data_IF_246023559428
#
_entry.id   IF_246023559428
#
_cell.length_a   1.000
_cell.length_b   1.000
_cell.length_c   1.000
_cell.angle_alpha   90.00
_cell.angle_beta   90.00
_cell.angle_gamma   90.00
#
_symmetry.space_group_name_H-M   'P 1'
#
loop_
_entity.id
_entity.type
_entity.pdbx_description
1 polymer ?
#
# COMPACT_ATOMS: atom_id res chain seq x y z
N UNK A 1 9.67 -42.99 11.95
CA UNK A 1 9.25 -41.32 11.57
C UNK A 1 9.57 -40.93 12.72
N UNK A 2 10.66 -40.15 13.21
CA UNK A 2 10.59 -39.48 14.26
C UNK A 2 9.79 -38.56 14.35
N UNK A 3 9.04 -38.01 15.23
CA UNK A 3 7.82 -37.42 14.95
C UNK A 3 8.64 -35.45 15.36
N UNK A 4 8.69 -35.14 13.70
CA UNK A 4 9.89 -33.85 13.34
C UNK A 4 9.09 -32.98 14.43
N UNK A 5 9.20 -32.43 15.56
CA UNK A 5 9.01 -30.73 15.91
C UNK A 5 8.25 -29.89 15.07
N UNK A 6 7.51 -29.15 15.57
CA UNK A 6 6.64 -28.32 14.78
C UNK A 6 7.34 -26.95 15.47
N UNK A 7 7.58 -26.38 13.93
CA UNK A 7 8.17 -24.60 14.24
C UNK A 7 7.57 -23.75 13.83
N UNK A 8 6.75 -22.62 14.33
CA UNK A 8 6.34 -21.64 13.56
C UNK A 8 7.34 -20.57 13.62
N UNK A 9 6.89 -19.36 12.79
CA UNK A 9 7.33 -18.57 12.39
C UNK A 9 6.93 -17.20 11.91
N UNK A 10 6.42 -16.30 12.42
CA UNK A 10 5.35 -15.28 11.79
C UNK A 10 6.34 -13.73 11.37
N UNK A 11 6.26 -13.68 10.01
CA UNK A 11 7.01 -12.45 9.79
C UNK A 11 6.13 -12.02 8.47
N UNK A 12 6.88 -10.28 8.22
CA UNK A 12 6.03 -9.78 7.53
C UNK A 12 6.84 -9.40 5.81
N UNK A 13 8.04 -10.19 6.17
CA UNK A 13 9.16 -10.97 4.73
C UNK A 13 9.20 -9.99 3.99
N UNK A 14 8.92 -8.41 3.95
CA UNK A 14 8.91 -7.21 3.24
C UNK A 14 10.18 -7.18 2.42
N UNK A 15 11.17 -7.02 3.20
CA UNK A 15 12.76 -7.42 2.71
C UNK A 15 13.13 -8.06 3.48
N UNK A 16 13.71 -9.31 2.96
CA UNK A 16 14.37 -10.47 3.54
C UNK A 16 16.11 -9.86 3.78
N UNK A 17 16.68 -9.85 4.75
CA UNK A 17 18.05 -9.50 5.24
C UNK A 17 18.16 -10.43 6.56
N UNK A 18 19.73 -10.39 6.96
CA UNK A 18 20.23 -11.33 7.20
C UNK A 18 19.26 -11.66 8.86
N UNK A 19 19.24 -10.85 9.73
CA UNK A 19 18.29 -10.92 10.68
C UNK A 19 16.56 -12.29 10.80
N UNK A 20 15.94 -11.91 9.59
CA UNK A 20 15.10 -12.85 8.90
C UNK A 20 15.61 -14.33 8.81
N UNK A 21 17.04 -14.80 7.98
CA UNK A 21 17.92 -15.53 7.66
C UNK A 21 18.12 -16.17 9.00
N UNK A 22 18.83 -15.02 10.18
CA UNK A 22 18.58 -15.92 11.42
C UNK A 22 17.94 -16.35 12.21
N UNK A 23 16.70 -15.93 12.07
CA UNK A 23 15.46 -16.65 13.01
C UNK A 23 15.33 -18.06 12.41
N UNK A 24 15.02 -17.90 10.91
CA UNK A 24 14.61 -19.31 10.01
C UNK A 24 15.68 -20.21 10.61
N UNK A 25 17.37 -19.86 10.32
CA UNK A 25 18.17 -20.69 10.76
C UNK A 25 18.11 -21.95 12.32
N UNK A 26 17.92 -20.64 13.02
CA UNK A 26 17.90 -20.96 14.50
C UNK A 26 16.49 -22.34 14.49
N UNK A 27 15.83 -21.60 13.90
CA UNK A 27 14.25 -22.30 14.20
C UNK A 27 14.32 -24.01 13.42
N UNK A 28 15.31 -23.64 12.02
CA UNK A 28 15.72 -25.36 11.56
C UNK A 28 16.10 -26.14 12.26
N UNK A 29 16.73 -25.39 13.12
CA UNK A 29 17.35 -26.50 14.55
C UNK A 29 16.76 -26.70 14.93
N UNK A 30 15.22 -26.63 15.70
CA UNK A 30 14.31 -27.12 15.78
C UNK A 30 13.32 -28.08 16.06
N UNK A 31 13.23 -28.03 14.40
CA UNK A 31 12.45 -28.77 13.88
C UNK A 31 11.55 -28.50 12.43
N UNK A 32 10.33 -28.93 12.04
CA UNK A 32 10.06 -28.51 10.55
C UNK A 32 9.56 -27.50 10.69
N UNK A 33 10.09 -26.03 9.93
CA UNK A 33 10.01 -24.99 10.47
C UNK A 33 8.33 -24.86 9.08
N UNK A 34 7.28 -23.64 9.86
CA UNK A 34 6.31 -23.37 9.06
C UNK A 34 6.60 -22.01 9.26
N UNK A 35 6.49 -21.32 8.13
CA UNK A 35 6.09 -19.79 8.45
C UNK A 35 5.15 -19.15 7.86
N UNK A 36 4.35 -18.38 8.71
CA UNK A 36 3.56 -17.61 9.06
C UNK A 36 3.83 -16.05 8.28
N UNK A 37 3.25 -16.53 6.71
CA UNK A 37 4.00 -15.17 6.30
C UNK A 37 2.32 -13.67 6.38
N UNK A 38 2.67 -12.20 7.01
CA UNK A 38 1.40 -11.78 7.25
C UNK A 38 0.99 -11.25 5.76
N UNK A 39 -0.70 -11.28 5.49
CA UNK A 39 -0.85 -10.77 4.69
C UNK A 39 -0.92 -9.28 4.38
N UNK A 40 -1.08 -8.76 2.96
CA UNK A 40 -1.03 -7.23 2.58
C UNK A 40 -2.36 -6.88 3.75
N UNK A 41 -3.54 -7.00 3.99
CA UNK A 41 -4.45 -6.63 5.12
C UNK A 41 -4.02 -6.35 6.43
N UNK A 42 -3.05 -7.76 7.02
CA UNK A 42 -2.97 -7.76 8.25
C UNK A 42 -1.33 -6.92 8.53
N UNK A 43 -0.51 -6.47 7.13
CA UNK A 43 0.00 -5.71 7.07
C UNK A 43 -0.25 -3.77 7.52
N UNK A 44 -1.42 -3.85 6.61
CA UNK A 44 -1.73 -2.61 6.75
C UNK A 44 -2.86 -1.64 7.34
N UNK A 45 -3.35 -3.02 8.54
CA UNK A 45 -4.13 -2.88 9.64
C UNK A 45 -2.86 -2.22 10.74
N UNK A 46 -1.69 -1.92 10.75
CA UNK A 46 -0.25 -1.42 11.39
C UNK A 46 0.16 -0.72 10.82
N UNK A 47 1.23 -0.61 9.94
CA UNK A 47 1.82 0.04 8.88
C UNK A 47 1.50 0.10 7.77
N UNK A 48 2.26 0.80 6.99
CA UNK A 48 2.41 0.77 5.19
C UNK A 48 2.85 -0.71 4.37
N UNK A 49 2.01 -0.47 3.60
CA UNK A 49 1.85 -1.70 2.52
C UNK A 49 3.19 -2.18 2.62
N UNK A 50 3.88 -3.47 2.16
CA UNK A 50 5.06 -3.66 2.21
C UNK A 50 5.06 -3.41 0.42
N UNK A 51 6.43 -3.18 0.00
CA UNK A 51 7.15 -2.95 -1.50
C UNK A 51 6.59 -3.92 -2.25
N UNK A 52 6.57 -5.52 -1.81
CA UNK A 52 6.43 -6.94 -2.54
C UNK A 52 4.97 -7.02 -2.13
N UNK A 53 4.11 -7.58 -2.80
CA UNK A 53 2.99 -8.00 -2.31
C UNK A 53 2.22 -9.47 -1.68
N UNK A 54 1.67 -9.80 -1.23
CA UNK A 54 1.64 -11.19 -0.13
C UNK A 54 2.49 -12.49 -1.41
N UNK A 55 1.99 -12.40 -2.68
CA UNK A 55 2.18 -13.74 -3.30
C UNK A 55 3.89 -13.54 -3.48
N UNK A 56 4.65 -12.61 -4.03
CA UNK A 56 6.01 -12.12 -4.19
C UNK A 56 6.51 -12.83 -2.84
N UNK A 57 6.01 -11.95 -1.54
CA UNK A 57 7.01 -12.44 -0.69
C UNK A 57 6.25 -13.99 -0.16
N UNK A 58 5.80 -14.25 -0.55
CA UNK A 58 5.57 -15.85 0.19
C UNK A 58 6.45 -16.50 -0.72
N UNK A 59 6.24 -16.87 -2.11
CA UNK A 59 7.43 -17.36 -2.82
C UNK A 59 9.03 -17.11 -2.88
N UNK A 60 9.33 -15.89 -2.68
CA UNK A 60 10.60 -15.74 -1.67
C UNK A 60 10.93 -16.43 -0.21
N UNK A 61 10.09 -16.25 0.52
CA UNK A 61 10.19 -16.91 1.57
C UNK A 61 10.42 -18.60 1.92
N UNK A 62 9.26 -19.14 0.50
CA UNK A 62 9.29 -20.46 0.10
C UNK A 62 10.34 -20.68 -0.79
N UNK A 63 11.11 -20.08 -0.76
CA UNK A 63 12.54 -20.38 -1.43
C UNK A 63 13.44 -20.38 -0.56
N UNK A 64 13.41 -20.06 0.89
CA UNK A 64 14.32 -19.98 1.65
C UNK A 64 14.96 -21.15 2.10
N UNK A 65 16.37 -21.34 2.47
CA UNK A 65 16.68 -23.04 3.01
C UNK A 65 16.31 -23.32 4.44
N UNK A 66 15.75 -23.97 4.63
CA UNK A 66 15.39 -24.21 6.12
C UNK A 66 13.72 -23.41 6.25
N UNK A 67 13.14 -23.49 5.29
CA UNK A 67 11.66 -23.44 5.45
C UNK A 67 10.70 -24.36 4.69
N UNK A 68 10.41 -25.24 5.73
CA UNK A 68 9.41 -26.39 4.71
C UNK A 68 8.03 -26.18 4.37
N UNK A 69 7.08 -25.27 5.09
CA UNK A 69 5.92 -24.83 4.54
C UNK A 69 6.02 -23.27 5.03
N UNK A 70 5.08 -23.01 4.07
CA UNK A 70 4.30 -20.97 3.76
C UNK A 70 3.13 -20.99 4.05
N UNK A 71 2.80 -20.62 5.36
CA UNK A 71 1.17 -20.04 4.90
C UNK A 71 0.62 -18.69 5.39
N UNK A 72 -0.73 -18.41 5.03
CA UNK A 72 -0.64 -16.98 5.23
C UNK A 72 -0.63 -16.39 6.85
N UNK A 73 -0.46 -15.18 7.18
CA UNK A 73 -0.72 -14.93 8.57
C UNK A 73 -2.27 -13.79 8.29
N UNK A 74 -3.00 -13.27 7.97
CA UNK A 74 -4.07 -12.49 8.11
C UNK A 74 -3.85 -11.85 9.29
N UNK A 75 -3.99 -11.76 10.33
CA UNK A 75 -3.60 -10.62 11.42
C UNK A 75 -2.34 -10.66 11.58
N UNK A 76 -2.28 -9.64 12.84
CA UNK A 76 -1.35 -9.18 13.66
C UNK A 76 -0.84 -10.61 14.74
N UNK A 77 -2.92 -11.30 15.10
CA UNK A 77 -1.93 -11.95 15.99
C UNK A 77 -2.43 -13.19 15.80
N UNK A 78 -1.13 -13.89 16.51
CA UNK A 78 -0.61 -15.72 15.63
C UNK A 78 -1.37 -16.46 16.14
N UNK A 79 -2.74 -16.47 17.06
CA UNK A 79 -3.37 -17.46 18.08
C UNK A 79 -4.31 -18.11 16.92
N UNK A 80 -4.89 -18.04 15.92
CA UNK A 80 -5.21 -18.05 14.92
C UNK A 80 -4.94 -19.55 14.20
N UNK A 81 -3.61 -19.13 13.60
CA UNK A 81 -2.32 -20.24 13.16
C UNK A 81 -2.32 -21.01 14.01
N UNK A 82 -1.48 -21.12 14.89
CA UNK A 82 -1.12 -21.85 16.44
C UNK A 82 -2.26 -22.87 16.91
N UNK A 83 -3.57 -22.99 17.18
CA UNK A 83 -4.61 -23.54 17.27
C UNK A 83 -4.34 -24.32 15.93
N UNK A 84 -4.77 -23.71 15.10
CA UNK A 84 -4.93 -25.10 13.34
C UNK A 84 -3.40 -25.90 13.51
N UNK A 85 -2.25 -25.44 13.77
CA UNK A 85 -1.01 -25.96 13.35
C UNK A 85 -0.14 -27.12 15.04
N UNK A 86 -1.02 -26.67 15.98
CA UNK A 86 -0.30 -26.64 16.86
C UNK A 86 1.36 -26.75 17.27
N UNK A 87 2.07 -25.81 17.17
CA UNK A 87 3.92 -26.24 16.90
C UNK A 87 4.04 -26.19 18.16
N UNK A 88 5.23 -26.94 18.16
CA UNK A 88 6.34 -27.33 19.86
C UNK A 88 6.50 -25.50 20.05
N UNK A 89 7.42 -24.78 19.06
CA UNK A 89 7.79 -24.18 19.40
C UNK A 89 7.91 -22.62 18.19
N UNK A 90 6.91 -21.30 18.97
CA UNK A 90 7.34 -20.20 18.23
C UNK A 90 8.24 -19.67 18.05
N UNK A 91 8.99 -19.16 17.01
CA UNK A 91 10.50 -18.34 17.23
C UNK A 91 10.13 -16.94 16.40
N UNK A 92 10.98 -16.17 17.09
CA UNK A 92 10.66 -14.72 17.05
C UNK A 92 12.08 -14.24 16.83
N UNK A 93 11.87 -12.62 16.69
CA UNK A 93 13.20 -11.89 17.28
C UNK A 93 13.19 -11.80 18.92
N UNK A 94 13.96 -11.25 19.67
CA UNK A 94 13.47 -10.19 20.78
C UNK A 94 12.54 -8.65 20.90
N UNK A 95 12.57 -8.34 19.57
CA UNK A 95 11.94 -7.11 19.50
C UNK A 95 10.68 -6.48 19.65
N UNK A 96 9.81 -8.56 19.75
CA UNK A 96 8.50 -8.12 19.85
C UNK A 96 8.07 -8.01 21.64
N UNK A 97 9.17 -8.32 22.32
CA UNK A 97 9.38 -7.59 23.65
C UNK A 97 9.08 -6.86 24.39
N UNK A 98 8.97 -5.42 22.82
CA UNK A 98 8.43 -4.05 24.01
C UNK A 98 7.86 -3.80 22.78
N UNK A 99 6.60 -2.50 23.05
CA UNK A 99 5.59 -1.91 22.15
C UNK A 99 4.57 -2.71 21.94
N UNK A 100 3.81 -2.38 20.46
CA UNK A 100 2.36 -2.97 20.47
C UNK A 100 2.89 -4.78 19.96
N UNK A 101 3.86 -4.90 19.88
CA UNK A 101 3.96 -6.47 19.51
C UNK A 101 4.13 -6.95 21.11
N UNK A 102 4.33 -6.61 22.08
CA UNK A 102 4.31 -7.21 23.45
C UNK A 102 3.19 -7.71 24.07
N UNK A 103 1.94 -7.07 23.84
CA UNK A 103 0.48 -8.03 23.84
C UNK A 103 0.55 -8.78 22.77
N UNK A 104 1.15 -8.81 21.84
CA UNK A 104 0.63 -10.14 20.89
C UNK A 104 1.85 -11.66 21.37
N UNK A 105 2.94 -11.29 21.78
CA UNK A 105 4.06 -12.36 22.30
C UNK A 105 2.88 -12.96 23.78
N UNK A 106 2.75 -11.95 24.41
CA UNK A 106 1.78 -12.53 25.85
C UNK A 106 0.55 -13.62 25.16
N UNK A 107 -0.32 -13.58 24.28
CA UNK A 107 -0.90 -14.14 23.84
C UNK A 107 -0.63 -15.57 23.31
N UNK A 108 0.43 -15.50 22.33
CA UNK A 108 1.72 -16.45 22.08
C UNK A 108 1.72 -17.69 22.73
N UNK A 109 2.35 -16.78 24.20
CA UNK A 109 2.54 -17.46 25.29
C UNK A 109 1.41 -18.28 25.93
N UNK A 110 0.40 -17.69 26.29
CA UNK A 110 -1.31 -17.91 26.42
C UNK A 110 -1.74 -19.26 25.67
N UNK A 111 -1.65 -18.96 24.63
CA UNK A 111 -2.05 -20.02 23.89
C UNK A 111 -1.16 -21.35 23.66
N UNK A 112 0.39 -21.43 23.79
CA UNK A 112 1.28 -21.83 23.74
C UNK A 112 0.81 -23.13 25.17
N UNK A 113 1.01 -22.82 25.82
CA UNK A 113 0.55 -23.31 27.43
C UNK A 113 -0.78 -24.64 27.11
N UNK A 114 -1.72 -24.28 26.36
CA UNK A 114 -2.94 -25.58 26.12
C UNK A 114 -2.31 -26.89 25.33
N UNK A 115 -1.16 -26.50 24.78
CA UNK A 115 -0.39 -27.93 24.58
C UNK A 115 0.78 -27.89 24.51
N UNK A 116 1.37 -27.32 25.99
CA UNK A 116 3.11 -27.70 25.62
C UNK A 116 3.91 -26.69 24.92
N UNK A 117 3.65 -26.14 24.48
CA UNK A 117 4.15 -25.17 23.42
C UNK A 117 5.29 -24.33 24.07
N UNK A 118 6.21 -24.08 23.46
CA UNK A 118 6.94 -22.88 24.21
C UNK A 118 7.90 -21.90 22.88
N UNK A 119 7.88 -20.72 23.52
CA UNK A 119 8.09 -19.32 22.83
C UNK A 119 9.78 -19.57 22.80
N UNK A 120 10.59 -19.36 21.75
CA UNK A 120 12.17 -19.08 21.51
C UNK A 120 12.40 -17.65 20.79
N UNK A 121 12.70 -16.95 21.58
CA UNK A 121 13.30 -15.48 21.49
C UNK A 121 14.88 -15.22 21.03
N UNK A 122 15.07 -15.23 19.68
CA UNK A 122 16.27 -15.29 19.16
C UNK A 122 17.10 -13.65 19.27
N UNK A 123 18.04 -13.48 19.64
CA UNK A 123 18.71 -12.45 19.81
C UNK A 123 18.84 -11.35 18.33
N UNK A 124 18.62 -9.62 18.66
CA UNK A 124 18.17 -9.16 17.46
C UNK A 124 19.78 -9.08 16.76
N UNK A 125 19.21 -9.26 15.80
CA UNK A 125 20.82 -8.91 14.73
C UNK A 125 20.80 -7.77 14.23
N UNK A 126 22.20 -6.87 15.06
CA UNK A 126 22.63 -5.19 15.23
C UNK A 126 22.48 -5.24 13.43
N UNK A 127 21.99 -3.71 13.20
CA UNK A 127 22.46 -3.27 11.62
C UNK A 127 21.10 -3.49 10.61
N UNK A 128 19.97 -4.17 11.07
CA UNK A 128 19.65 -4.64 10.18
C UNK A 128 17.71 -4.23 10.42
N UNK A 129 17.04 -3.32 9.77
CA UNK A 129 15.73 -3.59 10.07
C UNK A 129 14.90 -2.81 9.18
N UNK A 130 13.87 -3.54 8.71
CA UNK A 130 13.21 -3.15 7.78
C UNK A 130 12.59 -2.23 7.83
N UNK A 131 12.01 -1.36 8.54
CA UNK A 131 11.63 -0.39 8.78
C UNK A 131 12.84 0.54 8.49
N UNK A 132 14.07 0.98 8.83
CA UNK A 132 15.27 1.30 7.87
C UNK A 132 15.71 1.50 6.66
N UNK A 133 15.40 -0.08 6.46
CA UNK A 133 15.24 -0.10 4.66
C UNK A 133 14.25 0.86 4.11
N UNK A 134 12.98 0.31 4.77
CA UNK A 134 12.20 1.14 3.85
C UNK A 134 11.87 2.82 3.94
N UNK A 135 12.69 3.42 5.23
CA UNK A 135 13.22 4.78 5.06
C UNK A 135 14.14 5.07 3.70
N UNK A 136 14.92 4.30 3.70
CA UNK A 136 16.20 4.33 2.44
C UNK A 136 15.31 4.19 0.79
N UNK A 137 14.11 3.80 1.09
CA UNK A 137 13.64 3.15 -0.50
C UNK A 137 12.72 4.76 -0.33
N UNK A 138 11.91 5.46 0.30
CA UNK A 138 11.47 6.32 0.39
C UNK A 138 12.17 7.92 -0.51
N UNK A 139 13.80 7.49 0.27
CA UNK A 139 14.89 8.76 -0.52
C UNK A 139 14.62 8.40 -1.94
N UNK A 140 15.39 6.63 -2.18
CA UNK A 140 15.26 6.46 -3.81
C UNK A 140 14.18 6.74 -4.73
N UNK A 141 12.67 6.80 -4.33
CA UNK A 141 11.75 7.39 -4.89
C UNK A 141 10.79 6.13 -5.40
N UNK A 142 10.25 6.07 -5.82
CA UNK A 142 9.50 4.43 -6.59
C UNK A 142 9.19 4.60 -7.94
N UNK A 143 9.02 3.31 -8.47
CA UNK A 143 8.77 2.91 -10.15
C UNK A 143 7.36 3.16 -10.44
N UNK A 144 6.93 3.89 -11.44
CA UNK A 144 5.88 4.54 -11.83
C UNK A 144 5.08 3.15 -11.92
N UNK A 145 5.43 2.04 -12.57
CA UNK A 145 4.61 0.62 -11.97
C UNK A 145 4.46 0.20 -10.64
N UNK A 146 5.09 0.63 -9.84
CA UNK A 146 4.85 0.12 -8.29
C UNK A 146 3.67 1.07 -8.08
N UNK A 147 4.14 2.45 -8.04
CA UNK A 147 2.91 3.49 -7.62
C UNK A 147 2.03 3.31 -8.11
N UNK A 148 1.53 2.88 -9.44
CA UNK A 148 0.16 2.52 -9.80
C UNK A 148 -0.48 1.29 -9.10
N UNK A 149 0.30 0.49 -8.86
CA UNK A 149 -0.75 -1.07 -8.85
C UNK A 149 -0.54 -1.00 -6.87
N UNK A 150 0.31 0.28 -6.38
CA UNK A 150 -0.17 0.86 -4.88
C UNK A 150 -1.72 0.50 -4.56
N UNK A 151 -2.22 1.81 -4.99
CA UNK A 151 -3.55 2.37 -4.56
C UNK A 151 -4.71 0.70 -4.81
N UNK A 152 -4.42 0.24 -5.94
CA UNK A 152 -5.33 -1.21 -5.92
C UNK A 152 -5.47 -2.09 -5.17
N UNK A 153 -3.78 -2.35 -4.59
CA UNK A 153 -3.73 -3.32 -3.46
C UNK A 153 -4.25 -2.58 -2.28
N UNK A 154 -3.77 -0.88 -1.95
CA UNK A 154 -4.38 -0.30 -0.61
C UNK A 154 -6.13 -0.42 -0.99
N UNK A 155 -6.89 -0.55 -1.75
CA UNK A 155 -8.07 -0.52 -1.87
C UNK A 155 -8.43 -2.22 -1.25
N UNK A 156 -7.62 -3.16 -1.62
CA UNK A 156 -7.77 -4.53 -1.76
C UNK A 156 -7.32 -4.99 0.17
N UNK A 157 -6.71 -4.15 0.32
CA UNK A 157 -6.03 -4.02 1.66
C UNK A 157 -6.78 -3.63 3.06
N UNK A 158 -7.96 -2.42 2.50
CA UNK A 158 -7.99 -1.81 3.66
C UNK A 158 -9.94 -1.46 3.77
N UNK A 159 -10.33 -1.32 4.49
CA UNK A 159 -11.78 -0.98 4.29
C UNK A 159 -12.03 0.50 3.81
N UNK A 160 -11.15 1.31 4.16
CA UNK A 160 -11.14 2.85 4.32
C UNK A 160 -9.49 3.10 3.78
N UNK A 161 -9.59 3.76 2.14
CA UNK A 161 -8.23 4.18 1.88
C UNK A 161 -8.27 6.20 2.32
N UNK A 162 -7.27 6.38 3.18
CA UNK A 162 -7.11 8.11 3.18
C UNK A 162 -6.54 8.54 1.94
N UNK A 163 -7.19 9.67 1.76
CA UNK A 163 -6.18 10.47 0.36
C UNK A 163 -6.53 11.78 1.04
N UNK A 164 -5.08 12.37 1.34
CA UNK A 164 -4.61 13.95 1.42
C UNK A 164 -4.63 15.12 0.21
N UNK A 165 -5.38 16.07 -0.20
CA UNK A 165 -5.26 16.38 -1.61
C UNK A 165 -4.01 17.04 -1.24
N UNK A 166 -2.96 17.22 -2.89
CA UNK A 166 -1.88 18.07 -2.68
C UNK A 166 -1.89 18.35 -4.22
N UNK A 167 -0.98 19.19 -4.17
CA UNK A 167 -1.25 20.81 -5.65
C UNK A 167 0.23 20.95 -5.93
N UNK A 168 1.27 20.96 -5.18
CA UNK A 168 2.66 21.27 -5.32
C UNK A 168 3.81 20.36 -4.40
N UNK A 169 5.23 20.62 -4.99
CA UNK A 169 6.27 19.74 -4.01
C UNK A 169 5.71 20.03 -2.36
N UNK A 170 5.58 21.54 -1.90
CA UNK A 170 5.47 21.61 -0.73
C UNK A 170 4.71 20.80 -0.12
N UNK A 171 3.08 21.18 -0.25
CA UNK A 171 1.90 20.39 -0.26
C UNK A 171 2.24 18.70 0.05
N UNK A 172 2.95 18.06 -1.65
CA UNK A 172 3.48 16.68 -1.23
C UNK A 172 4.15 16.43 -0.24
N UNK A 173 5.18 16.90 0.76
CA UNK A 173 6.08 16.80 1.46
C UNK A 173 5.33 16.53 2.84
N UNK A 174 4.86 17.78 3.14
CA UNK A 174 3.41 17.62 4.16
C UNK A 174 2.49 16.33 4.13
N UNK A 175 2.12 16.09 3.08
CA UNK A 175 0.99 14.32 2.93
C UNK A 175 2.07 12.76 2.76
N UNK A 176 2.93 13.99 2.41
CA UNK A 176 4.21 12.11 2.59
C UNK A 176 4.40 11.49 4.27
N UNK A 177 4.48 12.97 5.03
CA UNK A 177 5.31 13.04 6.08
C UNK A 177 4.05 13.37 7.53
N UNK A 178 3.28 13.76 7.25
CA UNK A 178 2.37 14.12 8.16
C UNK A 178 1.82 12.69 9.34
N UNK A 179 1.62 12.25 10.38
CA UNK A 179 1.41 11.07 10.76
C UNK A 179 1.38 11.12 12.00
N UNK A 180 0.15 10.69 13.16
CA UNK A 180 -0.36 10.55 14.19
C UNK A 180 0.42 9.14 14.41
N UNK A 181 0.66 8.83 16.13
CA UNK A 181 1.02 7.91 16.77
C UNK A 181 -0.50 7.63 17.77
N UNK A 182 -1.34 6.96 17.32
CA UNK A 182 -2.46 6.58 18.33
C UNK A 182 -1.91 4.86 18.78
N UNK A 183 -2.33 4.42 20.05
CA UNK A 183 -2.23 3.39 20.83
C UNK A 183 -1.01 2.66 20.22
N UNK A 184 0.25 3.14 20.14
CA UNK A 184 1.64 2.87 19.71
C UNK A 184 1.26 2.35 18.43
N UNK A 185 0.60 2.42 17.16
CA UNK A 185 0.21 2.64 15.85
C UNK A 185 0.08 3.71 14.89
N UNK A 186 1.27 3.75 14.03
CA UNK A 186 1.41 5.14 13.88
C UNK A 186 0.34 5.32 12.07
N UNK A 187 -0.92 6.31 12.37
CA UNK A 187 -1.38 6.66 11.49
C UNK A 187 -0.57 7.86 10.74
N UNK A 188 -1.29 7.68 9.20
CA UNK A 188 -0.77 8.48 7.96
C UNK A 188 -2.13 8.60 6.70
N UNK A 189 -1.54 9.49 5.70
CA UNK A 189 -2.62 9.37 4.84
C UNK A 189 -2.21 7.94 3.88
N UNK A 190 -2.26 7.58 3.12
CA UNK A 190 -2.48 6.07 2.42
C UNK A 190 -2.27 6.61 0.95
N UNK A 191 -2.41 7.88 0.29
CA UNK A 191 -1.77 8.07 -0.69
C UNK A 191 -2.36 10.15 -1.00
N UNK A 192 -2.26 10.59 -1.94
CA UNK A 192 -2.57 11.69 -2.43
C UNK A 192 -3.77 12.34 -4.12
N UNK A 193 -4.34 13.09 -3.59
CA UNK A 193 -5.38 13.86 -4.53
C UNK A 193 -4.52 15.06 -5.14
N UNK A 194 -4.26 15.26 -6.56
CA UNK A 194 -4.26 16.35 -7.19
C UNK A 194 -5.58 16.94 -7.93
N UNK A 195 -5.67 17.86 -7.14
CA UNK A 195 -7.09 18.13 -7.32
C UNK A 195 -7.34 19.36 -7.99
N UNK A 196 -7.81 19.74 -8.98
CA UNK A 196 -8.58 20.84 -9.89
C UNK A 196 -8.22 21.89 -9.31
N UNK A 197 -9.26 21.84 -8.42
CA UNK A 197 -9.97 22.83 -7.55
C UNK A 197 -8.65 23.60 -6.87
N UNK A 198 -8.11 22.83 -6.10
CA UNK A 198 -6.65 23.19 -5.15
C UNK A 198 -5.63 24.12 -6.50
N UNK A 199 -5.35 23.56 -7.49
CA UNK A 199 -4.46 23.81 -8.85
C UNK A 199 -4.84 25.10 -9.08
N UNK A 200 -6.24 25.29 -9.94
CA UNK A 200 -6.26 26.20 -10.04
C UNK A 200 -6.61 27.60 -8.38
N UNK A 201 -6.97 27.10 -7.72
CA UNK A 201 -7.19 27.84 -6.73
C UNK A 201 -5.85 28.47 -5.77
N UNK A 202 -4.55 27.50 -6.17
CA UNK A 202 -2.97 28.00 -5.77
C UNK A 202 -2.65 29.17 -6.52
N UNK A 203 -3.09 29.20 -7.91
CA UNK A 203 -2.24 30.26 -9.15
C UNK A 203 -4.22 31.39 -9.24
N UNK A 204 -4.83 31.76 -8.52
CA UNK A 204 -5.25 32.72 -8.00
C UNK A 204 -6.78 32.77 -9.46
N UNK A 205 -7.15 31.07 -9.81
CA UNK A 205 -7.54 31.13 -11.15
C UNK A 205 -9.15 30.14 -10.39
N UNK A 206 -10.11 30.85 -11.10
CA UNK A 206 -11.48 29.80 -10.97
C UNK A 206 -11.07 28.17 -11.61
N UNK A 207 -12.21 27.39 -10.77
CA UNK A 207 -11.97 25.54 -11.38
C UNK A 207 -13.10 25.73 -12.38
N UNK A 208 -12.66 26.13 -13.51
CA UNK A 208 -13.04 25.50 -14.89
C UNK A 208 -12.25 25.44 -16.31
N UNK A 209 -11.48 24.81 -15.69
CA UNK A 209 -10.44 23.99 -16.28
C UNK A 209 -9.23 25.24 -17.27
N UNK A 210 -9.30 26.62 -16.18
CA UNK A 210 -8.57 27.83 -16.85
C UNK A 210 -7.11 27.64 -16.80
N UNK A 211 -6.62 26.50 -15.62
CA UNK A 211 -4.90 25.74 -15.82
C UNK A 211 -4.94 24.94 -16.68
N UNK A 212 -4.23 24.96 -17.44
CA UNK A 212 -4.06 23.89 -18.75
C UNK A 212 -3.54 22.67 -18.32
N UNK A 213 -3.81 21.67 -19.07
CA UNK A 213 -2.65 20.50 -18.60
C UNK A 213 -0.84 20.57 -18.21
N UNK A 214 -0.63 21.24 -18.63
CA UNK A 214 0.63 21.11 -19.20
C UNK A 214 1.11 21.91 -17.99
N UNK A 215 1.11 22.79 -17.29
CA UNK A 215 1.00 23.54 -15.95
C UNK A 215 1.03 23.10 -14.82
N UNK A 216 -0.81 21.99 -14.99
CA UNK A 216 -0.74 21.21 -13.93
C UNK A 216 -0.14 19.35 -14.04
N UNK A 217 0.38 19.45 -14.90
CA UNK A 217 1.91 18.06 -15.14
C UNK A 217 2.82 18.09 -14.87
N UNK A 218 3.02 19.98 -14.41
CA UNK A 218 4.46 19.94 -13.97
C UNK A 218 4.15 19.94 -12.23
N UNK A 219 3.25 20.59 -11.69
CA UNK A 219 3.01 20.97 -10.63
C UNK A 219 2.93 19.37 -9.82
N UNK A 220 2.21 18.51 -10.66
CA UNK A 220 2.11 17.02 -10.58
C UNK A 220 3.85 16.21 -10.41
N UNK A 221 4.56 16.84 -11.81
CA UNK A 221 5.65 16.14 -11.18
C UNK A 221 6.69 16.60 -10.06
N UNK A 222 6.34 17.54 -9.15
CA UNK A 222 7.02 18.32 -7.95
C UNK A 222 6.70 17.25 -6.88
N UNK A 223 5.26 16.89 -7.23
CA UNK A 223 4.17 16.41 -6.27
C UNK A 223 4.96 14.93 -6.23
N UNK A 224 5.02 14.08 -7.20
CA UNK A 224 6.12 12.70 -7.58
C UNK A 224 6.99 12.45 -7.09
N UNK A 225 8.23 13.42 -6.78
CA UNK A 225 9.42 13.56 -6.19
C UNK A 225 9.48 13.75 -4.74
N UNK A 226 8.27 14.16 -4.42
CA UNK A 226 8.04 14.03 -2.92
C UNK A 226 7.43 12.85 -2.06
N UNK A 227 7.19 12.11 -2.80
CA UNK A 227 6.02 10.67 -2.32
C UNK A 227 6.01 9.55 -3.21
N UNK A 228 6.39 8.57 -2.68
CA UNK A 228 6.22 7.26 -2.75
C UNK A 228 4.74 6.43 -2.44
N UNK A 229 3.57 7.32 -2.15
CA UNK A 229 2.23 6.94 -1.67
C UNK A 229 1.68 6.97 -3.42
N UNK A 230 0.75 6.40 -3.73
CA UNK A 230 -0.23 6.14 -4.85
C UNK A 230 -1.09 7.77 -4.84
N UNK A 231 -0.82 8.22 -5.95
CA UNK A 231 -1.75 9.80 -6.34
C UNK A 231 -2.97 9.33 -7.56
N UNK A 232 -4.07 9.99 -7.19
CA UNK A 232 -5.03 10.10 -7.94
C UNK A 232 -5.14 11.28 -8.51
N UNK A 233 -5.29 11.55 -9.88
CA UNK A 233 -5.34 12.65 -10.61
C UNK A 233 -6.81 13.05 -10.83
N UNK A 234 -7.34 13.95 -10.69
CA UNK A 234 -8.35 15.07 -11.18
C UNK A 234 -8.24 15.55 -12.89
N UNK A 235 -9.17 14.74 -13.01
CA UNK A 235 -9.21 15.07 -15.05
C UNK A 235 -10.00 16.19 -15.32
N UNK A 236 -10.56 16.63 -14.40
CA UNK A 236 -11.69 17.63 -14.42
C UNK A 236 -12.99 16.81 -15.54
N UNK A 237 -13.06 17.25 -16.68
CA UNK A 237 -14.09 16.86 -17.82
C UNK A 237 -13.74 15.71 -18.68
N UNK A 238 -12.52 15.50 -18.22
CA UNK A 238 -11.58 15.01 -19.70
C UNK A 238 -11.20 15.24 -20.49
N UNK A 239 -12.02 16.60 -21.03
CA UNK A 239 -11.66 17.43 -22.28
C UNK A 239 -12.27 16.54 -23.30
N UNK A 240 -11.67 16.81 -24.34
CA UNK A 240 -11.95 16.05 -25.68
C UNK A 240 -11.08 14.86 -25.50
N UNK A 241 -12.88 13.70 -26.16
CA UNK A 241 -12.42 12.16 -26.12
C UNK A 241 -10.96 11.88 -26.84
N UNK A 242 -9.93 12.53 -28.12
CA UNK A 242 -9.56 12.18 -28.56
C UNK A 242 -7.76 13.00 -28.22
N UNK A 243 -8.15 13.70 -27.21
CA UNK A 243 -6.90 14.59 -26.13
C UNK A 243 -6.87 13.18 -25.01
N UNK A 244 -8.16 12.51 -24.58
CA UNK A 244 -8.05 12.18 -22.97
C UNK A 244 -6.90 10.84 -23.41
N UNK A 245 -7.06 10.30 -24.10
CA UNK A 245 -5.94 9.14 -24.39
C UNK A 245 -4.58 9.88 -24.54
N UNK A 246 -3.91 10.96 -24.93
CA UNK A 246 -2.53 11.29 -24.57
C UNK A 246 -2.62 11.55 -23.03
N UNK A 247 -3.74 12.25 -22.47
CA UNK A 247 -3.34 12.52 -21.33
C UNK A 247 -3.24 11.58 -20.51
N UNK A 248 -4.14 10.19 -21.08
CA UNK A 248 -4.00 8.60 -19.77
C UNK A 248 -3.00 8.15 -19.83
N UNK A 249 -2.32 8.46 -21.31
CA UNK A 249 -0.93 7.65 -21.52
C UNK A 249 0.44 8.52 -20.86
N UNK A 250 0.40 9.95 -20.90
CA UNK A 250 1.09 10.51 -19.93
C UNK A 250 1.04 10.46 -18.57
N UNK A 251 -0.08 10.06 -17.69
CA UNK A 251 -0.36 9.90 -16.63
C UNK A 251 0.33 8.63 -16.23
N UNK A 252 -0.29 7.36 -17.53
CA UNK A 252 0.44 6.29 -16.91
C UNK A 252 2.31 6.14 -16.74
N UNK A 253 2.94 6.97 -17.78
CA UNK A 253 4.32 6.91 -17.78
C UNK A 253 4.56 7.88 -16.12
N UNK A 254 4.11 9.30 -16.02
CA UNK A 254 4.40 9.25 -14.38
C UNK A 254 3.95 8.57 -13.07
N UNK A 255 3.19 7.04 -13.53
CA UNK A 255 3.06 6.72 -12.65
C UNK A 255 1.38 6.92 -11.72
N UNK A 256 0.76 7.60 -12.39
CA UNK A 256 -0.60 7.77 -11.82
C UNK A 256 -1.43 6.71 -11.35
N UNK A 257 -1.51 6.42 -10.44
CA UNK A 257 -2.58 5.09 -9.76
C UNK A 257 -4.46 4.84 -10.20
N UNK A 258 -4.91 6.36 -10.42
CA UNK A 258 -6.03 6.56 -10.97
C UNK A 258 -6.09 8.19 -11.16
N UNK A 259 -7.16 7.93 -12.24
CA UNK A 259 -8.22 9.49 -12.77
C UNK A 259 -9.56 9.62 -12.49
N UNK A 260 -9.77 10.88 -11.95
CA UNK A 260 -11.30 10.76 -11.34
C UNK A 260 -11.46 11.70 -12.68
N UNK A 261 -12.87 11.44 -13.16
CA UNK A 261 -13.08 12.26 -14.55
C UNK A 261 -14.92 12.62 -14.40
N UNK A 262 -15.18 13.87 -14.20
CA UNK A 262 -16.30 14.72 -14.02
C UNK A 262 -17.46 13.89 -15.26
N UNK A 263 -18.01 13.00 -14.91
CA UNK A 263 -19.34 12.43 -15.86
C UNK A 263 -20.71 13.60 -16.19
N UNK A 264 -20.28 14.43 -16.83
CA UNK A 264 -21.00 15.85 -16.85
C UNK A 264 -21.29 16.09 -18.11
N UNK A 265 -22.40 16.70 -19.26
CA UNK A 265 -22.24 16.80 -20.18
C UNK A 265 -22.00 18.42 -20.13
N UNK A 266 -21.13 19.40 -21.52
CA UNK A 266 -20.82 20.00 -20.90
C UNK A 266 -19.23 20.82 -20.80
N UNK A 267 -19.01 22.26 -20.96
CA UNK A 267 -17.45 22.95 -20.17
C UNK A 267 -17.83 22.65 -18.84
N UNK A 268 -16.73 23.02 -18.24
CA UNK A 268 -16.65 23.25 -16.67
C UNK A 268 -16.90 24.28 -15.88
N UNK A 269 -18.24 24.33 -15.24
CA UNK A 269 -18.58 25.78 -14.68
C UNK A 269 -18.54 25.98 -13.66
N UNK A 270 -18.03 27.36 -13.03
CA UNK A 270 -17.91 27.59 -11.31
C UNK A 270 -18.81 26.88 -10.42
N UNK A 271 -18.86 26.47 -9.50
CA UNK A 271 -19.94 25.42 -8.56
C UNK A 271 -20.66 26.84 -7.76
N UNK A 272 -20.10 28.15 -7.72
CA UNK A 272 -20.44 29.21 -6.98
C UNK A 272 -21.62 29.47 -7.66
N UNK A 273 -21.88 29.94 -9.62
CA UNK A 273 -22.44 29.91 -10.17
C UNK A 273 -23.32 29.09 -10.64
N UNK A 274 -23.76 28.14 -10.13
CA UNK A 274 -24.64 26.92 -10.70
C UNK A 274 -25.10 26.39 -9.64
N UNK A 275 -26.84 26.88 -9.12
CA UNK A 275 -27.57 26.08 -7.84
C UNK A 275 -27.76 24.62 -8.27
N UNK A 276 -27.83 24.12 -9.56
CA UNK A 276 -28.49 22.97 -10.23
C UNK A 276 -27.22 22.30 -11.08
N UNK A 277 -26.46 21.35 -10.08
CA UNK A 277 -25.97 20.12 -10.99
C UNK A 277 -25.84 18.83 -9.97
N UNK A 278 -26.53 17.76 -9.89
CA UNK A 278 -26.04 16.32 -9.65
C UNK A 278 -24.15 15.97 -10.22
N UNK A 279 -23.70 15.93 -9.22
CA UNK A 279 -22.33 15.78 -9.22
C UNK A 279 -21.82 14.23 -9.45
N UNK A 280 -21.92 13.34 -10.19
CA UNK A 280 -21.37 11.64 -10.39
C UNK A 280 -19.44 11.99 -10.91
N UNK A 281 -18.63 11.93 -10.20
CA UNK A 281 -17.48 11.44 -10.52
C UNK A 281 -17.42 10.06 -10.48
N UNK A 282 -16.52 9.65 -11.33
CA UNK A 282 -16.31 8.12 -11.91
C UNK A 282 -14.78 8.29 -11.35
N UNK A 283 -14.16 7.33 -10.86
CA UNK A 283 -12.97 7.40 -10.22
C UNK A 283 -12.84 5.53 -11.21
N UNK A 284 -11.98 5.83 -12.00
CA UNK A 284 -11.01 4.80 -13.19
C UNK A 284 -9.50 4.29 -12.30
N UNK A 285 -9.59 3.25 -12.34
CA UNK A 285 -8.26 2.66 -11.72
C UNK A 285 -8.06 2.14 -13.41
N UNK A 286 -6.25 1.78 -13.21
CA UNK A 286 -5.81 2.07 -14.23
C UNK A 286 -6.35 0.89 -15.06
N UNK A 287 -6.77 -0.57 -14.83
CA UNK A 287 -7.67 -1.32 -15.67
C UNK A 287 -8.84 -1.27 -16.18
N UNK A 288 -9.42 -0.12 -15.70
CA UNK A 288 -11.14 0.39 -15.90
C UNK A 288 -10.58 1.46 -16.92
N UNK A 289 -9.17 2.37 -17.43
CA UNK A 289 -9.13 3.46 -17.52
C UNK A 289 -9.34 2.85 -19.29
N UNK A 290 -8.88 1.84 -19.46
CA UNK A 290 -9.01 1.15 -21.35
C UNK A 290 -10.16 0.84 -21.37
N UNK A 291 -10.83 0.09 -20.89
CA UNK A 291 -12.37 -0.36 -21.20
C UNK A 291 -13.37 1.06 -21.44
N UNK A 292 -13.11 1.80 -20.47
CA UNK A 292 -14.37 3.25 -20.42
C UNK A 292 -13.84 4.14 -21.85
N UNK A 293 -12.09 4.56 -21.43
CA UNK A 293 -12.10 4.80 -23.18
C UNK A 293 -12.50 4.25 -24.65
N UNK A 294 -12.13 2.85 -24.42
CA UNK A 294 -12.71 2.17 -25.58
C UNK A 294 -14.32 1.94 -25.82
N UNK A 295 -14.84 2.04 -24.85
CA UNK A 295 -16.56 2.31 -24.46
C UNK A 295 -17.47 3.35 -24.98
N UNK A 296 -16.41 4.68 -24.44
CA UNK A 296 -16.60 5.75 -24.90
C UNK A 296 -16.37 6.31 -26.53
N UNK A 297 -15.19 5.63 -27.55
CA UNK A 297 -14.52 5.85 -28.64
C UNK A 297 -15.77 4.67 -29.32
N UNK A 298 -16.08 3.71 -28.66
CA UNK A 298 -17.29 3.14 -29.67
C UNK A 298 -18.55 3.08 -30.02
N UNK A 299 -19.32 4.41 -28.78
CA UNK A 299 -20.26 4.98 -28.84
C UNK A 299 -19.93 6.03 -29.90
N UNK A 300 -19.29 6.98 -29.88
CA UNK A 300 -18.50 8.17 -31.04
C UNK A 300 -18.23 7.18 -32.45
N UNK A 301 -18.33 6.27 -32.54
CA UNK A 301 -17.88 5.41 -33.93
C UNK A 301 -19.89 5.05 -34.44
N UNK A 302 -20.49 5.02 -33.66
CA UNK A 302 -22.21 4.47 -33.84
C UNK A 302 -22.46 5.64 -34.03
N UNK A 303 -22.00 6.94 -34.28
CA UNK A 303 -22.88 8.22 -34.58
C UNK A 303 -22.74 8.78 -35.61
N UNK A 304 -21.40 8.19 -36.62
CA UNK A 304 -21.09 8.61 -37.36
C UNK A 304 -21.45 7.58 -38.54
#
# INVERSE_FOLDING_TARGET
>A
MENSKKVYVGMSADMIHPGHLNIIREAAKLGCVTVGVLTDAAIASYKRLPYLDYNQRSEIVRSLKGVDNVVPQETLDYVPNLERLKPDFVVHGDDWMQGVQSNVRNRVIECLKQWGGKVVDIAYTKGFSSSAENERLKEIGTTPEIRQKRLRRLINAKKIVRILESHNGLTGLIAENVSVIVNGVKHEFDGMWSSSLTDSTSKGKPDIEAVDLTTRLHDLNDTLECTTKPVIFDGDTGGKIEHFVFTVRTLERLGISAVIIEDKVGLKQNLLCSVQMRFRSKILLKDFVIRSVQEKMHKCRTIL
#
